data_IF_963520773331
#
_entry.id   IF_963520773331
#
_cell.length_a   1.000
_cell.length_b   1.000
_cell.length_c   1.000
_cell.angle_alpha   90.00
_cell.angle_beta   90.00
_cell.angle_gamma   90.00
#
_symmetry.space_group_name_H-M   'P 1'
#
loop_
_entity.id
_entity.type
_entity.pdbx_description
1 polymer ?
#
# COMPACT_ATOMS: atom_id res chain seq x y z
N UNK A 1 -52.57 -20.14 18.83
CA UNK A 1 -51.97 -20.26 17.54
C UNK A 1 -50.90 -21.74 17.35
N UNK A 2 -51.43 -22.20 16.51
CA UNK A 2 -50.20 -23.26 16.68
C UNK A 2 -48.58 -23.04 16.07
N UNK A 3 -47.20 -23.25 16.46
CA UNK A 3 -46.46 -23.16 16.13
C UNK A 3 -45.90 -23.06 15.60
N UNK A 4 -46.44 -23.92 14.40
CA UNK A 4 -46.14 -24.33 12.78
C UNK A 4 -46.22 -23.08 12.14
N UNK A 5 -47.78 -22.46 12.27
CA UNK A 5 -48.13 -21.43 11.24
C UNK A 5 -47.29 -20.19 11.60
N UNK A 6 -47.16 -19.97 13.01
CA UNK A 6 -46.19 -18.54 13.69
C UNK A 6 -45.02 -18.64 13.03
N UNK A 7 -44.28 -20.12 13.32
CA UNK A 7 -42.59 -20.02 12.14
C UNK A 7 -42.79 -19.50 11.12
N UNK A 8 -43.97 -20.24 10.21
CA UNK A 8 -44.32 -20.17 8.47
C UNK A 8 -43.85 -18.47 8.46
N UNK A 9 -44.96 -18.11 9.27
CA UNK A 9 -45.79 -16.40 9.30
C UNK A 9 -44.06 -15.86 9.32
N UNK A 10 -43.21 -15.90 10.61
CA UNK A 10 -41.98 -15.00 10.68
C UNK A 10 -41.15 -15.48 9.61
N UNK A 11 -40.74 -16.70 9.13
CA UNK A 11 -39.76 -17.34 7.78
C UNK A 11 -40.29 -16.06 6.88
N UNK A 12 -41.58 -15.95 6.24
CA UNK A 12 -42.21 -14.78 5.10
C UNK A 12 -41.88 -13.82 5.31
N UNK A 13 -41.69 -13.42 6.88
CA UNK A 13 -41.37 -11.78 6.95
C UNK A 13 -39.89 -11.36 6.64
N UNK A 14 -38.76 -12.32 7.03
CA UNK A 14 -37.89 -12.16 6.55
C UNK A 14 -36.52 -12.75 7.72
N UNK A 15 -36.99 -13.43 8.94
CA UNK A 15 -36.40 -13.41 9.95
C UNK A 15 -35.86 -15.14 9.72
N UNK A 16 -34.62 -14.64 10.45
CA UNK A 16 -33.66 -16.09 10.18
C UNK A 16 -34.02 -17.20 11.03
N UNK A 17 -33.75 -18.10 10.93
CA UNK A 17 -34.19 -19.72 12.13
C UNK A 17 -33.57 -19.50 12.91
N UNK A 18 -32.70 -18.86 13.50
CA UNK A 18 -32.17 -18.48 14.44
C UNK A 18 -32.81 -17.59 15.62
N UNK A 19 -33.61 -16.89 14.87
CA UNK A 19 -34.49 -15.73 15.54
C UNK A 19 -35.67 -16.57 15.77
N UNK A 20 -36.11 -17.38 14.48
CA UNK A 20 -37.80 -17.64 14.99
C UNK A 20 -37.48 -18.77 15.94
N UNK A 21 -36.07 -19.48 16.04
CA UNK A 21 -35.88 -20.61 17.17
C UNK A 21 -36.00 -20.18 18.78
N UNK A 22 -35.67 -18.74 18.83
CA UNK A 22 -35.53 -18.02 20.02
C UNK A 22 -37.01 -17.36 20.38
N UNK A 23 -37.92 -16.89 19.86
CA UNK A 23 -38.81 -16.09 19.48
C UNK A 23 -39.75 -17.69 19.99
N UNK A 24 -39.70 -19.06 18.97
CA UNK A 24 -40.52 -19.50 19.91
C UNK A 24 -40.29 -20.47 20.70
N UNK A 25 -39.23 -20.81 21.66
CA UNK A 25 -38.40 -20.89 22.63
C UNK A 25 -38.33 -22.80 22.23
N UNK A 26 -37.88 -23.05 20.67
CA UNK A 26 -37.84 -24.44 20.24
C UNK A 26 -36.08 -24.42 19.73
N UNK A 27 -35.52 -25.56 19.83
CA UNK A 27 -34.40 -25.59 18.74
C UNK A 27 -34.31 -25.21 17.08
N UNK A 28 -33.42 -24.76 16.73
CA UNK A 28 -32.96 -24.28 15.18
C UNK A 28 -33.46 -25.48 13.98
N UNK A 29 -33.37 -26.76 14.50
CA UNK A 29 -33.48 -27.66 13.97
C UNK A 29 -35.25 -28.51 13.84
N UNK A 30 -35.64 -28.35 15.48
CA UNK A 30 -37.28 -28.32 15.48
C UNK A 30 -37.94 -27.05 14.35
N UNK A 31 -37.81 -26.02 14.39
CA UNK A 31 -38.30 -24.92 13.46
C UNK A 31 -38.10 -25.43 12.10
N UNK A 32 -36.74 -26.13 12.03
CA UNK A 32 -36.48 -26.19 10.12
C UNK A 32 -37.29 -27.47 9.95
N UNK A 33 -37.72 -28.47 10.96
CA UNK A 33 -38.60 -29.36 10.80
C UNK A 33 -40.29 -29.39 10.79
N UNK A 34 -40.73 -28.21 11.20
CA UNK A 34 -42.06 -27.57 11.40
C UNK A 34 -41.95 -27.10 9.72
N UNK A 35 -40.92 -26.29 9.48
CA UNK A 35 -41.34 -25.49 8.03
C UNK A 35 -40.72 -26.43 6.81
N UNK A 36 -40.42 -27.46 6.76
CA UNK A 36 -40.75 -28.05 5.63
C UNK A 36 -41.78 -29.16 5.66
N UNK A 37 -42.78 -28.95 6.37
CA UNK A 37 -43.91 -29.39 5.87
C UNK A 37 -44.89 -28.58 4.94
N UNK A 38 -44.40 -27.29 5.12
CA UNK A 38 -44.87 -26.29 4.18
C UNK A 38 -44.51 -26.22 2.89
N UNK A 39 -45.20 -26.37 1.56
CA UNK A 39 -44.66 -25.97 0.33
C UNK A 39 -44.50 -24.15 0.07
N UNK A 40 -45.10 -23.35 0.93
CA UNK A 40 -43.93 -22.36 1.00
C UNK A 40 -42.88 -21.48 1.55
N UNK A 41 -42.43 -22.96 2.02
CA UNK A 41 -41.08 -22.94 2.46
C UNK A 41 -40.14 -22.89 1.39
N UNK A 42 -40.21 -23.81 1.08
CA UNK A 42 -39.58 -24.41 0.19
C UNK A 42 -39.54 -23.12 -1.47
N UNK A 43 -40.50 -22.76 -1.61
CA UNK A 43 -40.56 -21.34 -2.71
C UNK A 43 -39.75 -19.97 -2.10
N UNK A 44 -40.10 -19.44 -0.57
CA UNK A 44 -39.39 -18.40 -0.41
C UNK A 44 -37.94 -18.86 -0.56
N UNK A 45 -37.44 -19.92 0.00
CA UNK A 45 -36.22 -20.37 0.54
C UNK A 45 -35.23 -20.93 -0.67
N UNK A 46 -35.71 -20.73 -2.19
CA UNK A 46 -35.23 -20.58 -3.46
C UNK A 46 -35.42 -19.21 -3.95
N UNK A 47 -36.40 -18.33 -3.60
CA UNK A 47 -36.30 -16.60 -3.86
C UNK A 47 -35.05 -16.34 -3.31
N UNK A 48 -34.91 -16.61 -2.27
CA UNK A 48 -33.47 -16.01 -1.39
C UNK A 48 -32.27 -16.48 -1.78
N UNK A 49 -32.17 -17.51 -2.01
CA UNK A 49 -31.33 -18.10 -2.69
C UNK A 49 -30.85 -17.67 -4.21
N UNK A 50 -31.64 -16.99 -4.68
CA UNK A 50 -31.70 -16.20 -6.07
C UNK A 50 -31.20 -15.09 -5.63
N UNK A 51 -31.85 -14.20 -4.96
CA UNK A 51 -31.73 -12.64 -3.99
C UNK A 51 -30.07 -12.78 -4.04
N UNK A 52 -29.76 -13.66 -2.91
CA UNK A 52 -28.75 -13.63 -2.36
C UNK A 52 -27.45 -13.80 -3.16
N UNK A 53 -27.77 -14.93 -4.76
CA UNK A 53 -26.81 -15.02 -5.59
C UNK A 53 -26.36 -13.86 -6.23
N UNK A 54 -27.88 -13.04 -6.38
CA UNK A 54 -27.42 -11.73 -7.13
C UNK A 54 -26.98 -10.69 -6.63
N UNK A 55 -27.26 -10.52 -5.15
CA UNK A 55 -26.31 -9.25 -4.13
C UNK A 55 -24.73 -9.87 -4.14
N UNK A 56 -24.90 -11.06 -4.19
CA UNK A 56 -22.92 -11.81 -4.01
C UNK A 56 -22.80 -11.30 -5.67
N UNK A 57 -23.22 -11.68 -6.38
CA UNK A 57 -22.53 -10.87 -7.79
C UNK A 57 -22.45 -9.64 -8.24
N UNK A 58 -23.32 -8.72 -7.65
CA UNK A 58 -22.76 -7.53 -7.70
C UNK A 58 -21.95 -7.17 -7.05
N UNK A 59 -21.92 -7.72 -5.73
CA UNK A 59 -20.91 -7.53 -4.63
C UNK A 59 -19.41 -7.46 -5.36
N UNK A 60 -19.15 -9.09 -5.56
CA UNK A 60 -17.76 -9.43 -6.57
C UNK A 60 -17.30 -8.33 -7.50
N UNK A 61 -18.27 -7.74 -8.60
CA UNK A 61 -18.55 -6.97 -9.66
C UNK A 61 -17.78 -5.87 -8.97
N UNK A 62 -18.64 -4.81 -7.72
CA UNK A 62 -18.22 -3.89 -7.19
C UNK A 62 -17.22 -3.72 -6.47
N UNK A 63 -16.54 -5.35 -6.04
CA UNK A 63 -15.02 -5.28 -5.19
C UNK A 63 -14.00 -5.28 -6.22
N UNK A 64 -13.93 -6.00 -7.41
CA UNK A 64 -12.91 -6.32 -8.51
C UNK A 64 -12.76 -5.06 -9.53
N UNK A 65 -13.99 -3.73 -9.07
CA UNK A 65 -13.69 -2.54 -9.62
C UNK A 65 -13.28 -1.91 -9.23
N UNK A 66 -13.50 -1.51 -7.92
CA UNK A 66 -12.85 -0.74 -6.87
C UNK A 66 -10.96 -1.37 -6.75
N UNK A 67 -10.90 -2.65 -7.18
CA UNK A 67 -9.29 -3.21 -6.89
C UNK A 67 -8.88 -3.36 -8.14
N UNK A 68 -9.31 -2.64 -9.42
CA UNK A 68 -8.96 -2.49 -10.67
C UNK A 68 -8.24 -0.23 -10.26
N UNK A 69 -9.36 0.27 -10.19
CA UNK A 69 -9.36 1.87 -9.75
C UNK A 69 -8.18 1.96 -8.64
N UNK A 70 -8.02 1.12 -7.65
CA UNK A 70 -6.72 1.32 -6.98
C UNK A 70 -5.26 0.75 -7.38
N UNK A 71 -5.35 -0.23 -8.29
CA UNK A 71 -3.88 -0.53 -8.53
C UNK A 71 -3.86 0.54 -10.70
N UNK A 72 -4.63 0.95 -10.70
CA UNK A 72 -4.20 2.29 -11.82
C UNK A 72 -3.83 3.74 -10.71
N UNK A 73 -4.41 3.80 -9.98
CA UNK A 73 -3.53 4.58 -8.95
C UNK A 73 -2.56 4.63 -8.58
N UNK A 74 -2.18 3.11 -7.98
CA UNK A 74 -0.92 2.84 -7.92
C UNK A 74 0.32 2.64 -8.53
N UNK A 75 -0.40 2.60 -10.09
CA UNK A 75 0.53 2.79 -11.57
C UNK A 75 0.74 3.97 -11.31
N UNK A 76 0.02 4.93 -11.48
CA UNK A 76 0.10 6.75 -11.82
C UNK A 76 1.18 7.13 -10.87
N UNK A 77 1.18 6.64 -9.48
CA UNK A 77 1.94 7.01 -8.53
C UNK A 77 3.67 6.28 -8.79
N UNK A 78 3.56 5.01 -9.36
CA UNK A 78 4.61 4.56 -9.85
C UNK A 78 5.77 5.35 -10.84
N UNK A 79 4.64 5.43 -12.00
CA UNK A 79 5.06 6.27 -13.28
C UNK A 79 5.71 7.93 -12.89
N UNK A 80 4.96 8.65 -11.75
CA UNK A 80 5.72 9.50 -11.45
C UNK A 80 6.93 9.77 -10.71
N UNK A 81 6.92 8.84 -9.76
CA UNK A 81 8.10 8.74 -9.04
C UNK A 81 9.74 7.90 -10.28
N UNK A 82 9.01 7.35 -10.74
CA UNK A 82 10.63 7.09 -12.15
C UNK A 82 10.65 8.34 -13.01
N UNK A 83 9.39 8.88 -13.24
CA UNK A 83 9.52 10.01 -14.13
C UNK A 83 11.02 11.40 -12.72
N UNK A 84 9.88 11.43 -12.23
CA UNK A 84 11.09 12.13 -11.13
C UNK A 84 12.69 11.77 -10.88
N UNK A 85 12.38 10.45 -10.56
CA UNK A 85 14.05 9.41 -10.21
C UNK A 85 14.58 9.81 -11.51
N UNK A 86 13.95 9.50 -13.26
CA UNK A 86 14.77 10.21 -13.95
C UNK A 86 15.03 11.61 -14.98
N UNK A 87 14.47 12.06 -14.04
CA UNK A 87 14.90 13.61 -14.26
C UNK A 87 15.68 14.12 -13.05
N UNK A 88 16.04 13.43 -11.92
CA UNK A 88 17.13 13.46 -10.97
C UNK A 88 18.23 13.07 -11.40
N UNK A 89 18.51 11.90 -12.01
CA UNK A 89 19.74 10.74 -12.14
C UNK A 89 20.13 11.33 -13.37
N UNK A 90 19.26 12.16 -14.64
CA UNK A 90 19.50 12.05 -16.49
C UNK A 90 20.51 14.12 -16.28
N UNK A 91 20.83 14.32 -15.19
CA UNK A 91 21.34 15.05 -15.09
C UNK A 91 22.55 14.73 -15.75
N UNK A 92 22.99 15.99 -17.47
CA UNK A 92 24.05 15.48 -18.24
C UNK A 92 25.43 16.78 -17.94
N UNK A 93 25.29 17.28 -16.32
CA UNK A 93 26.46 17.89 -15.71
C UNK A 93 28.11 16.79 -15.62
N UNK A 94 28.64 17.26 -15.56
CA UNK A 94 30.32 17.21 -14.45
C UNK A 94 30.10 17.70 -13.52
N UNK A 95 30.77 16.60 -12.62
CA UNK A 95 30.65 16.73 -11.41
C UNK A 95 32.08 17.98 -11.24
N UNK A 96 31.66 18.93 -10.00
CA UNK A 96 33.07 20.00 -10.31
C UNK A 96 33.90 19.79 -9.17
N UNK A 97 35.44 19.37 -9.38
CA UNK A 97 36.31 19.51 -8.52
C UNK A 97 35.79 19.42 -6.99
N UNK A 98 35.47 20.69 -6.85
CA UNK A 98 35.34 21.45 -5.43
C UNK A 98 34.23 20.01 -5.04
N UNK A 99 33.42 19.90 -5.97
CA UNK A 99 31.97 19.18 -4.88
C UNK A 99 32.53 17.45 -4.53
N UNK A 100 32.94 17.14 -5.45
CA UNK A 100 34.21 16.06 -5.38
C UNK A 100 35.36 15.94 -3.76
N UNK A 101 36.09 16.99 -4.17
CA UNK A 101 36.63 16.86 -2.41
C UNK A 101 35.79 17.06 -1.45
N UNK A 102 34.48 18.17 -1.46
CA UNK A 102 33.75 18.13 -0.49
C UNK A 102 33.42 16.74 0.13
N UNK A 103 33.30 16.08 -0.84
CA UNK A 103 32.56 14.18 -0.68
C UNK A 103 33.74 13.60 -0.49
N UNK A 104 35.00 13.97 -0.54
CA UNK A 104 35.96 13.03 -0.06
C UNK A 104 37.43 13.87 0.95
N UNK A 105 36.74 14.26 1.67
CA UNK A 105 37.61 16.28 2.19
C UNK A 105 38.46 15.43 3.54
N UNK A 106 38.31 14.23 4.42
CA UNK A 106 38.81 13.75 4.70
C UNK A 106 40.38 12.76 4.18
N UNK A 107 40.48 12.49 2.97
CA UNK A 107 41.33 12.39 2.57
C UNK A 107 42.74 13.12 1.62
N UNK A 108 42.11 14.58 2.38
CA UNK A 108 42.75 15.76 1.46
C UNK A 108 43.32 16.35 3.31
N UNK A 109 44.42 16.70 3.27
CA UNK A 109 45.53 17.67 4.39
C UNK A 109 45.38 19.27 3.79
N UNK A 110 45.18 20.32 4.68
CA UNK A 110 45.43 21.68 4.59
C UNK A 110 47.35 21.94 4.80
N UNK A 111 47.49 22.16 3.82
CA UNK A 111 48.58 22.89 3.86
C UNK A 111 48.58 24.66 4.21
N UNK A 112 49.01 24.74 5.66
CA UNK A 112 48.73 26.31 5.58
C UNK A 112 49.44 27.41 5.06
N UNK A 113 50.90 26.62 4.56
CA UNK A 113 51.90 27.97 4.15
C UNK A 113 51.15 28.33 2.53
N UNK A 114 50.67 27.65 1.92
CA UNK A 114 50.47 27.66 0.36
C UNK A 114 48.72 27.36 0.45
N UNK A 115 48.01 27.60 1.30
CA UNK A 115 46.72 27.99 1.36
C UNK A 115 45.99 27.04 0.52
N UNK A 116 46.16 25.75 0.73
CA UNK A 116 46.08 24.83 -0.47
C UNK A 116 45.25 23.39 0.26
N UNK A 117 44.65 22.85 -0.19
CA UNK A 117 44.49 21.15 -0.01
C UNK A 117 45.02 20.38 -0.61
N UNK A 118 45.98 19.64 0.07
CA UNK A 118 46.56 18.31 -0.83
C UNK A 118 46.32 16.72 -0.50
N UNK A 119 45.99 16.00 -1.61
CA UNK A 119 45.56 14.92 -1.05
C UNK A 119 46.67 13.69 -0.39
N UNK A 120 46.02 13.37 0.76
CA UNK A 120 46.91 12.72 1.60
C UNK A 120 47.41 10.80 0.98
N UNK A 121 48.31 10.60 0.26
CA UNK A 121 48.66 9.77 -0.11
C UNK A 121 48.67 8.52 0.80
N UNK A 122 48.48 8.69 1.81
CA UNK A 122 48.61 7.51 3.22
C UNK A 122 46.96 7.08 3.24
N UNK A 123 46.42 7.83 2.71
CA UNK A 123 44.40 7.48 2.11
C UNK A 123 44.74 6.24 1.27
N UNK A 124 45.76 6.55 0.67
CA UNK A 124 45.44 5.33 -0.53
C UNK A 124 45.62 5.46 -2.13
N UNK A 125 46.09 5.01 -3.20
CA UNK A 125 45.78 5.77 -4.16
C UNK A 125 45.10 6.41 -5.10
N UNK A 126 45.33 7.70 -5.11
CA UNK A 126 44.29 8.71 -5.74
C UNK A 126 43.46 8.09 -6.91
N UNK A 127 42.27 8.41 -7.10
CA UNK A 127 41.34 8.53 -8.79
C UNK A 127 41.90 9.16 -9.10
N UNK A 128 42.06 9.17 -10.82
CA UNK A 128 42.06 9.64 -12.21
C UNK A 128 41.08 11.13 -12.16
N UNK A 129 40.52 10.64 -10.98
CA UNK A 129 39.07 12.07 -11.17
C UNK A 129 39.51 12.98 -10.03
N UNK A 130 40.22 12.74 -9.28
CA UNK A 130 40.20 13.81 -7.72
C UNK A 130 41.52 14.30 -8.45
N UNK A 131 41.29 16.01 -7.77
CA UNK A 131 42.83 16.78 -8.29
C UNK A 131 43.70 16.33 -6.80
N UNK A 132 44.92 16.53 -7.66
CA UNK A 132 45.93 16.29 -6.31
C UNK A 132 45.64 17.36 -5.27
N UNK A 133 45.93 18.83 -5.61
CA UNK A 133 46.03 20.21 -4.85
C UNK A 133 44.88 21.34 -5.18
N UNK A 134 44.27 21.63 -4.96
CA UNK A 134 43.36 22.82 -5.36
C UNK A 134 43.46 23.63 -4.18
N UNK A 135 43.20 25.24 -4.42
CA UNK A 135 43.55 26.57 -3.72
C UNK A 135 42.10 26.77 -2.71
N UNK A 136 42.01 27.07 -1.33
CA UNK A 136 41.49 27.20 -1.13
C UNK A 136 40.71 28.46 -1.07
N UNK A 137 40.04 29.16 -1.60
CA UNK A 137 39.85 30.50 -1.42
C UNK A 137 39.36 31.14 -0.05
N UNK A 138 39.22 32.01 0.55
CA UNK A 138 39.28 32.29 1.67
C UNK A 138 37.94 32.24 2.63
N UNK A 139 37.08 32.01 1.99
CA UNK A 139 35.51 31.63 2.05
C UNK A 139 35.20 30.49 2.29
N UNK A 140 35.95 29.54 2.03
CA UNK A 140 35.74 28.24 2.38
C UNK A 140 36.26 27.99 3.38
N UNK A 141 37.35 28.58 3.84
CA UNK A 141 37.83 28.05 5.21
C UNK A 141 37.23 28.47 7.12
N UNK A 142 36.17 28.70 6.70
CA UNK A 142 35.57 28.84 8.09
C UNK A 142 35.13 27.70 8.66
N UNK A 143 35.11 26.64 7.51
CA UNK A 143 34.00 25.22 8.04
C UNK A 143 35.16 24.21 8.62
N UNK A 144 36.12 24.56 8.53
CA UNK A 144 37.67 23.81 9.17
C UNK A 144 38.32 24.62 10.49
N UNK A 145 37.50 25.79 10.82
CA UNK A 145 38.03 26.38 11.89
C UNK A 145 37.45 25.96 13.55
#
# INVERSE_FOLDING_TARGET
MDKKAKALELYLEGFKLVEIAKELGVSQPAVTKMLKQFPEYHQEKERRKKENQEKARQWRNKYRKQKREQHDEDYELVLKDHREATAALSRKGRLSDDILITLCITHYDYDKEKERLIFNESAGKRPADLPRSVYVHKNVLRQFR
#
